data_IF_078086900716
#
_entry.id   IF_078086900716
#
_cell.length_a   1.000
_cell.length_b   1.000
_cell.length_c   1.000
_cell.angle_alpha   90.00
_cell.angle_beta   90.00
_cell.angle_gamma   90.00
#
_symmetry.space_group_name_H-M   'P 1'
#
loop_
_entity.id
_entity.type
_entity.pdbx_description
1 polymer ?
#
# COMPACT_ATOMS: atom_id res chain seq x y z
N UNK A 1 -32.14 9.67 13.86
CA UNK A 1 -31.08 10.83 14.93
C UNK A 1 -29.73 10.06 14.62
N UNK A 2 -28.94 10.49 13.93
CA UNK A 2 -27.55 10.24 13.41
C UNK A 2 -27.03 11.19 14.64
N UNK A 3 -26.68 10.82 15.87
CA UNK A 3 -26.14 11.06 17.20
C UNK A 3 -24.50 11.39 16.27
N UNK A 4 -24.05 12.33 16.17
CA UNK A 4 -22.77 12.35 16.08
C UNK A 4 -21.80 11.59 17.12
N UNK A 5 -20.85 10.21 16.34
CA UNK A 5 -19.93 9.71 17.38
C UNK A 5 -19.67 10.58 18.40
N UNK A 6 -19.27 9.42 19.72
CA UNK A 6 -18.61 10.49 20.29
C UNK A 6 -16.75 10.39 19.99
N UNK A 7 -16.46 11.56 20.61
CA UNK A 7 -14.45 11.70 20.30
C UNK A 7 -13.77 10.53 20.20
N UNK A 8 -14.22 9.54 21.45
CA UNK A 8 -13.79 8.10 21.81
C UNK A 8 -13.50 7.79 20.27
N UNK A 9 -14.83 7.52 19.94
CA UNK A 9 -15.25 6.78 19.02
C UNK A 9 -14.90 7.48 17.55
N UNK A 10 -14.78 8.74 17.55
CA UNK A 10 -13.82 9.35 16.16
C UNK A 10 -12.43 9.26 16.06
N UNK A 11 -11.98 9.59 17.48
CA UNK A 11 -10.45 9.10 17.49
C UNK A 11 -9.67 7.32 16.90
N UNK A 12 -10.62 6.43 17.95
CA UNK A 12 -10.52 5.07 17.55
C UNK A 12 -10.33 4.92 15.83
N UNK A 13 -11.74 5.06 14.91
CA UNK A 13 -12.19 5.01 13.82
C UNK A 13 -10.63 5.69 13.25
N UNK A 14 -10.34 6.85 13.76
CA UNK A 14 -9.13 7.49 12.95
C UNK A 14 -8.06 6.65 12.80
N UNK A 15 -7.66 5.91 14.22
CA UNK A 15 -6.59 5.44 14.25
C UNK A 15 -6.41 3.81 13.27
N UNK A 16 -7.46 3.50 13.20
CA UNK A 16 -7.77 2.16 12.34
C UNK A 16 -7.59 2.68 10.97
N UNK A 17 -7.75 3.83 10.39
CA UNK A 17 -8.02 4.26 9.42
C UNK A 17 -6.01 4.67 8.72
N UNK A 18 -5.69 5.56 10.02
CA UNK A 18 -4.38 5.62 9.57
C UNK A 18 -3.47 4.35 9.51
N UNK A 19 -4.09 3.25 10.47
CA UNK A 19 -3.24 1.98 10.58
C UNK A 19 -3.22 1.46 8.60
N UNK A 20 -4.29 1.62 8.20
CA UNK A 20 -4.71 1.00 6.72
C UNK A 20 -4.14 1.80 5.83
N UNK A 21 -3.74 3.37 5.81
CA UNK A 21 -3.16 4.49 5.20
C UNK A 21 -1.55 3.63 5.09
N UNK A 22 -0.50 2.95 6.49
CA UNK A 22 0.07 2.56 6.83
C UNK A 22 0.52 0.95 5.59
N UNK A 23 -0.47 0.82 6.24
CA UNK A 23 -0.62 -0.52 5.24
C UNK A 23 -0.63 -0.68 3.69
N UNK A 24 -1.12 0.20 3.35
CA UNK A 24 -1.40 0.91 1.94
C UNK A 24 0.07 1.19 0.94
N UNK A 25 1.28 2.03 2.03
CA UNK A 25 2.23 2.46 1.98
C UNK A 25 3.44 0.80 1.61
N UNK A 26 3.06 0.02 2.82
CA UNK A 26 3.76 -1.12 2.87
C UNK A 26 3.46 -1.83 1.46
N UNK A 27 1.74 -2.19 1.12
CA UNK A 27 1.66 -2.94 -0.09
C UNK A 27 2.44 -2.22 -1.31
N UNK A 28 2.47 -1.00 -1.40
CA UNK A 28 3.17 -0.06 -2.53
C UNK A 28 4.86 -0.78 -2.39
N UNK A 29 5.37 -0.75 -1.56
CA UNK A 29 6.66 -1.50 -1.67
C UNK A 29 6.71 -2.80 -1.64
N UNK A 30 5.84 -3.73 -1.95
CA UNK A 30 5.36 -4.97 -2.15
C UNK A 30 5.56 -5.10 -4.27
N UNK A 31 4.83 -4.19 -4.14
CA UNK A 31 4.77 -4.00 -5.89
C UNK A 31 5.99 -3.82 -6.10
N UNK A 32 6.80 -2.39 -5.56
CA UNK A 32 7.93 -2.13 -6.26
C UNK A 32 9.10 -3.16 -5.81
N UNK A 33 9.23 -3.89 -4.49
CA UNK A 33 10.04 -5.26 -4.30
C UNK A 33 10.07 -6.05 -5.65
N UNK A 34 8.86 -6.48 -6.24
CA UNK A 34 8.27 -7.12 -7.29
C UNK A 34 9.07 -7.07 -8.52
N UNK A 35 8.85 -5.42 -9.07
CA UNK A 35 9.16 -5.33 -9.73
C UNK A 35 10.45 -5.17 -10.44
N UNK A 36 11.06 -4.26 -9.22
CA UNK A 36 12.75 -4.73 -9.11
C UNK A 36 13.24 -5.94 -8.85
N UNK A 37 13.37 -6.89 -8.72
CA UNK A 37 13.63 -8.10 -8.04
C UNK A 37 13.19 -8.88 -9.42
N UNK A 38 12.13 -8.87 -10.24
CA UNK A 38 12.05 -9.03 -11.70
C UNK A 38 12.67 -8.69 -12.63
N UNK A 39 13.26 -7.41 -12.39
CA UNK A 39 13.85 -6.38 -13.41
C UNK A 39 15.68 -7.16 -13.40
N UNK A 40 16.14 -7.13 -12.00
CA UNK A 40 17.19 -7.52 -12.00
C UNK A 40 17.90 -9.27 -12.08
N UNK A 41 16.52 -10.26 -12.04
CA UNK A 41 16.58 -11.27 -12.52
C UNK A 41 16.83 -11.34 -13.99
N UNK A 42 16.13 -10.64 -14.90
CA UNK A 42 16.14 -10.59 -16.49
C UNK A 42 17.64 -10.16 -16.51
N UNK A 43 18.39 -9.49 -15.90
CA UNK A 43 19.45 -8.50 -16.13
C UNK A 43 20.29 -9.74 -15.71
N UNK A 44 20.36 -10.93 -14.45
CA UNK A 44 21.35 -11.34 -14.42
C UNK A 44 21.18 -12.66 -15.70
N UNK A 45 20.29 -12.87 -16.25
CA UNK A 45 20.12 -13.80 -16.90
C UNK A 45 20.71 -13.14 -19.11
N UNK A 46 20.84 -12.23 -18.78
CA UNK A 46 21.37 -11.51 -19.47
C UNK A 46 23.35 -11.43 -19.24
N UNK A 47 23.25 -11.08 -18.07
CA UNK A 47 24.45 -11.33 -17.10
C UNK A 47 25.24 -12.85 -17.92
N UNK A 48 24.53 -13.63 -17.33
CA UNK A 48 24.80 -15.06 -17.65
C UNK A 48 25.20 -15.64 -19.19
N UNK A 49 24.47 -15.30 -20.13
CA UNK A 49 24.67 -15.12 -21.24
C UNK A 49 26.54 -14.49 -21.90
N UNK A 50 26.46 -13.30 -21.24
CA UNK A 50 27.80 -12.58 -21.30
C UNK A 50 29.10 -13.53 -21.04
N UNK A 51 28.74 -13.80 -19.72
CA UNK A 51 29.93 -14.38 -18.55
C UNK A 51 30.42 -15.99 -19.31
N UNK A 52 29.20 -16.64 -20.33
CA UNK A 52 29.22 -17.29 -21.41
C UNK A 52 30.48 -17.35 -22.59
N UNK A 53 30.19 -16.11 -23.20
CA UNK A 53 30.55 -15.75 -23.82
C UNK A 53 31.78 -15.35 -24.19
N UNK A 54 32.08 -14.56 -22.76
CA UNK A 54 33.50 -14.47 -22.29
C UNK A 54 33.88 -15.67 -21.60
N UNK A 55 34.04 -16.42 -21.87
CA UNK A 55 34.11 -17.48 -21.29
C UNK A 55 34.94 -17.85 -19.91
N UNK A 56 33.95 -17.27 -19.11
CA UNK A 56 33.41 -17.14 -17.88
C UNK A 56 32.59 -18.64 -17.50
N UNK A 57 32.53 -19.48 -18.26
CA UNK A 57 31.36 -20.89 -17.93
C UNK A 57 30.88 -21.24 -16.57
N UNK A 58 31.92 -21.16 -15.89
CA UNK A 58 31.88 -21.51 -14.40
C UNK A 58 30.69 -20.99 -13.69
N UNK A 59 31.51 -19.62 -13.67
CA UNK A 59 30.88 -18.29 -13.17
C UNK A 59 29.03 -17.97 -13.75
N UNK A 60 29.06 -18.59 -14.72
CA UNK A 60 27.28 -18.47 -15.68
C UNK A 60 26.89 -19.54 -15.06
N UNK A 61 27.05 -21.14 -15.23
CA UNK A 61 26.82 -22.26 -14.59
C UNK A 61 26.32 -21.88 -13.24
N UNK A 62 27.07 -21.67 -12.21
CA UNK A 62 26.49 -21.64 -10.57
C UNK A 62 25.60 -20.52 -10.76
N UNK A 63 25.49 -19.18 -11.31
CA UNK A 63 24.38 -17.73 -11.51
C UNK A 63 23.31 -19.12 -11.71
N UNK A 64 23.44 -19.77 -12.73
CA UNK A 64 22.28 -20.31 -13.52
C UNK A 64 21.38 -21.47 -12.73
N UNK A 65 22.38 -22.33 -11.96
CA UNK A 65 22.15 -23.29 -11.25
C UNK A 65 21.80 -22.89 -10.00
N UNK A 66 22.31 -21.81 -8.99
CA UNK A 66 21.95 -21.70 -8.02
C UNK A 66 21.13 -20.15 -7.62
N UNK A 67 20.97 -19.48 -8.51
CA UNK A 67 20.05 -18.11 -8.24
C UNK A 67 19.20 -18.12 -9.59
N UNK A 68 19.18 -17.94 -10.43
CA UNK A 68 18.06 -18.10 -11.48
C UNK A 68 17.53 -18.99 -11.38
N UNK A 69 15.84 -18.59 -10.93
CA UNK A 69 14.88 -19.64 -10.53
C UNK A 69 15.14 -20.07 -9.03
N UNK A 70 15.55 -19.78 -8.27
CA UNK A 70 15.51 -19.78 -6.57
C UNK A 70 14.54 -19.05 -6.16
N UNK A 71 13.28 -19.47 -5.38
CA UNK A 71 12.51 -18.41 -4.56
C UNK A 71 12.87 -17.41 -3.83
N UNK A 72 12.37 -16.54 -3.72
CA UNK A 72 12.61 -15.45 -2.55
C UNK A 72 12.68 -15.16 -1.29
N UNK A 73 11.16 -16.16 -1.22
CA UNK A 73 10.49 -16.63 0.01
C UNK A 73 10.79 -18.34 0.08
N UNK A 74 10.05 -19.32 0.84
CA UNK A 74 10.17 -20.62 0.43
C UNK A 74 8.99 -20.76 -0.08
N UNK A 75 9.13 -21.87 -1.24
CA UNK A 75 7.42 -22.10 -2.35
C UNK A 75 7.49 -20.63 -3.07
N UNK A 76 8.00 -19.41 -2.34
CA UNK A 76 7.13 -18.35 -3.44
C UNK A 76 8.16 -16.67 -3.95
N UNK A 77 7.81 -17.06 -5.29
CA UNK A 77 8.40 -16.02 -6.28
C UNK A 77 7.62 -14.50 -5.99
N UNK A 78 8.12 -13.44 -5.95
CA UNK A 78 7.94 -12.24 -5.63
C UNK A 78 6.49 -11.80 -6.05
N UNK A 79 5.70 -12.47 -6.98
CA UNK A 79 4.43 -12.00 -7.32
C UNK A 79 3.37 -12.85 -6.16
N UNK A 80 4.25 -13.77 -6.21
CA UNK A 80 2.96 -14.98 -5.09
C UNK A 80 3.42 -13.86 -3.75
N UNK A 81 4.35 -13.73 -3.36
CA UNK A 81 4.29 -13.02 -2.11
C UNK A 81 3.41 -11.13 -2.07
N UNK A 82 3.08 -10.74 -3.13
CA UNK A 82 2.11 -9.53 -3.35
C UNK A 82 0.84 -10.10 -3.63
N UNK A 83 0.28 -10.98 -4.10
CA UNK A 83 -0.71 -11.82 -4.26
C UNK A 83 -1.47 -12.38 -2.58
N UNK A 84 -0.64 -13.36 -1.88
CA UNK A 84 -0.68 -13.82 -0.49
C UNK A 84 -0.98 -12.15 0.28
N UNK A 85 -0.08 -11.00 0.20
CA UNK A 85 -0.31 -10.28 1.24
C UNK A 85 -1.79 -9.53 0.41
N UNK A 86 -2.16 -9.13 -0.99
CA UNK A 86 -3.20 -8.24 -0.98
C UNK A 86 -4.19 -9.20 -0.85
N UNK A 87 -4.40 -10.68 -0.64
CA UNK A 87 -5.75 -11.40 -0.76
C UNK A 87 -5.80 -11.97 0.86
N UNK A 88 -4.69 -11.79 1.77
CA UNK A 88 -4.68 -12.39 3.40
C UNK A 88 -5.03 -10.72 3.54
N UNK A 89 -3.80 -10.48 4.13
CA UNK A 89 -3.62 -9.20 5.70
C UNK A 89 -4.56 -7.72 4.86
N UNK A 90 -4.10 -7.40 3.55
CA UNK A 90 -4.42 -6.74 3.30
C UNK A 90 -6.15 -6.45 3.13
N UNK A 91 -6.55 -7.58 2.32
CA UNK A 91 -7.74 -7.68 2.26
C UNK A 91 -8.89 -7.44 3.54
N UNK A 92 -8.34 -8.01 4.37
CA UNK A 92 -8.67 -8.10 6.12
C UNK A 92 -9.10 -6.88 6.80
N UNK A 93 -7.64 -5.98 6.51
CA UNK A 93 -7.57 -5.03 7.30
C UNK A 93 -8.66 -4.10 6.62
N UNK A 94 -8.97 -4.05 4.97
CA UNK A 94 -9.46 -2.78 4.10
C UNK A 94 -10.77 -2.91 4.60
N UNK A 95 -11.58 -4.51 4.82
CA UNK A 95 -12.78 -4.69 4.64
C UNK A 95 -13.40 -4.51 5.86
N UNK A 96 -12.69 -4.71 7.38
CA UNK A 96 -13.14 -4.41 8.21
C UNK A 96 -13.09 -2.79 9.22
N UNK A 97 -11.85 -1.92 8.26
CA UNK A 97 -12.09 -0.59 8.23
C UNK A 97 -13.45 0.01 7.51
N UNK A 98 -13.33 -0.79 6.29
CA UNK A 98 -14.94 -0.06 5.89
C UNK A 98 -16.02 -0.83 6.59
N UNK A 99 -16.45 -1.57 6.36
CA UNK A 99 -17.58 -2.29 8.00
C UNK A 99 -17.03 -1.17 9.14
N UNK A 100 -16.50 -1.04 9.71
CA UNK A 100 -15.91 -0.60 10.68
C UNK A 100 -16.50 1.34 10.53
N UNK A 101 -16.32 2.12 9.54
CA UNK A 101 -16.42 3.08 9.23
C UNK A 101 -18.06 3.27 9.34
N UNK A 102 -19.09 2.59 8.16
CA UNK A 102 -20.17 2.51 7.92
C UNK A 102 -21.09 2.06 9.22
N UNK A 103 -20.37 1.73 9.85
CA UNK A 103 -21.36 1.39 11.34
C UNK A 103 -21.12 2.22 12.37
N UNK A 104 -19.73 3.17 12.60
CA UNK A 104 -19.51 4.09 13.63
C UNK A 104 -19.35 5.64 13.50
N UNK A 105 -19.34 5.56 11.97
CA UNK A 105 -19.47 7.46 11.51
C UNK A 105 -20.21 7.61 10.42
N UNK A 106 -21.20 6.07 10.37
CA UNK A 106 -22.01 6.63 8.66
C UNK A 106 -21.43 6.91 7.94
N UNK A 107 -20.28 5.87 7.45
CA UNK A 107 -19.30 6.18 6.44
C UNK A 107 -18.71 7.06 6.42
N UNK A 108 -18.39 8.48 6.90
CA UNK A 108 -18.03 9.38 7.14
C UNK A 108 -16.43 9.33 7.08
N UNK A 109 -15.50 9.72 6.53
CA UNK A 109 -14.00 9.65 6.02
C UNK A 109 -14.06 10.76 6.86
N UNK A 110 -11.97 10.63 7.16
CA UNK A 110 -11.66 11.82 7.94
C UNK A 110 -12.48 12.65 8.80
N UNK A 111 -12.92 12.29 9.72
CA UNK A 111 -14.06 12.86 10.81
C UNK A 111 -13.46 13.89 12.07
N UNK A 112 -12.04 13.06 12.24
CA UNK A 112 -10.55 12.87 13.21
C UNK A 112 -10.30 14.23 12.98
N UNK A 113 -9.52 14.13 11.45
CA UNK A 113 -8.95 15.68 10.58
C UNK A 113 -9.85 16.64 10.42
N UNK A 114 -10.76 16.46 10.14
CA UNK A 114 -11.88 17.51 10.01
C UNK A 114 -11.73 18.36 11.20
N UNK A 115 -12.06 17.74 12.14
CA UNK A 115 -12.52 18.03 13.63
C UNK A 115 -10.85 18.93 14.01
N UNK A 116 -9.79 18.15 13.66
CA UNK A 116 -8.30 19.07 14.03
C UNK A 116 -7.91 20.12 13.72
N UNK A 117 -8.75 20.27 11.66
CA UNK A 117 -8.53 20.99 10.79
C UNK A 117 -9.60 22.32 11.31
N UNK A 118 -10.81 21.85 11.63
CA UNK A 118 -11.84 22.87 12.44
C UNK A 118 -11.19 23.75 13.75
N UNK A 119 -10.79 23.53 14.40
CA UNK A 119 -10.08 23.57 15.93
C UNK A 119 -8.75 24.42 15.47
N UNK A 120 -8.24 24.62 14.29
CA UNK A 120 -7.13 24.98 14.12
C UNK A 120 -7.21 26.42 12.77
N UNK A 121 -8.83 26.58 12.44
CA UNK A 121 -9.08 27.36 11.51
C UNK A 121 -8.87 28.64 12.19
N UNK A 122 -8.34 29.92 11.47
CA UNK A 122 -8.63 31.01 11.81
C UNK A 122 -9.93 31.64 11.27
N UNK A 123 -10.87 31.66 11.83
CA UNK A 123 -12.16 32.28 11.43
C UNK A 123 -12.62 33.28 10.77
N UNK A 124 -12.81 33.64 9.86
CA UNK A 124 -13.73 35.08 8.81
C UNK A 124 -11.73 35.38 8.31
N UNK A 125 -10.62 34.42 7.99
CA UNK A 125 -9.84 34.80 7.14
C UNK A 125 -10.05 33.98 5.77
N UNK A 126 -9.70 35.06 4.41
CA UNK A 126 -10.02 34.24 3.40
C UNK A 126 -8.61 33.26 2.98
N UNK A 127 -9.28 31.96 2.90
CA UNK A 127 -8.37 30.33 2.33
C UNK A 127 -8.31 29.46 3.75
N UNK A 128 -8.92 30.20 5.17
CA UNK A 128 -9.29 28.70 6.25
C UNK A 128 -10.68 28.38 6.41
N UNK A 129 -11.56 28.75 5.34
CA UNK A 129 -12.90 28.16 5.26
C UNK A 129 -12.70 26.57 5.28
N UNK A 130 -14.53 26.69 5.43
CA UNK A 130 -14.71 24.85 5.58
C UNK A 130 -14.80 24.46 4.14
N UNK A 131 -14.52 23.50 3.76
CA UNK A 131 -14.87 23.43 2.08
C UNK A 131 -14.54 21.14 2.46
N UNK A 132 -15.54 20.96 2.04
CA UNK A 132 -15.44 19.52 1.51
C UNK A 132 -14.65 18.84 0.76
N UNK A 133 -14.11 17.64 0.01
CA UNK A 133 -13.16 17.40 -0.98
C UNK A 133 -13.80 17.87 -2.60
N UNK A 134 -12.75 18.66 -2.78
CA UNK A 134 -13.03 19.08 -4.27
C UNK A 134 -13.92 17.77 -4.91
N UNK A 135 -14.70 17.72 -5.31
CA UNK A 135 -15.79 16.57 -6.60
C UNK A 135 -15.01 16.41 -7.88
N UNK A 136 -14.35 15.34 -7.64
CA UNK A 136 -13.41 15.43 -9.00
C UNK A 136 -14.23 15.60 -10.57
N UNK A 137 -13.90 16.22 -11.32
CA UNK A 137 -14.57 16.67 -12.63
C UNK A 137 -15.13 15.22 -13.16
N UNK A 138 -16.36 15.28 -13.14
CA UNK A 138 -17.05 13.88 -14.07
C UNK A 138 -16.59 13.44 -15.24
N UNK A 139 -15.99 12.43 -14.96
CA UNK A 139 -15.29 11.68 -16.55
C UNK A 139 -14.70 12.66 -17.09
N UNK A 140 -13.00 11.52 -17.82
CA UNK A 140 -12.58 11.59 -18.86
C UNK A 140 -11.93 10.04 -19.11
#
# INVERSE_FOLDING_TARGET
>A
MDENPDAATVEAVGKVTEALETIERARGHLYSFHQLTGSADLALGEAVEQLEKAGHGDWARRISEELIGLNVLPDRWTFQVVEEYDDGYYKACRDLERELLTSLTGGRRHLHEQQMKDDRRTHGRPGHEAGGPSTPPAGS
#
